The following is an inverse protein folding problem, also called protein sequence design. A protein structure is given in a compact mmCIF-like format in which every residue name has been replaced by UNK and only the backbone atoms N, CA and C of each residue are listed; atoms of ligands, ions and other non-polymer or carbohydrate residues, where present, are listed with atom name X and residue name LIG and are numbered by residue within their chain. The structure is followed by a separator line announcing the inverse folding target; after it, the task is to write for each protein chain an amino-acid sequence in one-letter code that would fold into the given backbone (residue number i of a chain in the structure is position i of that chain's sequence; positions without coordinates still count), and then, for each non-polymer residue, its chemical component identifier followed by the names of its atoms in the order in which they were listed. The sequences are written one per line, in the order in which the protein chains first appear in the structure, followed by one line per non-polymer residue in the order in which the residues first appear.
data_IF_799592506066
#
_entry.id   IF_799592506066
#
_cell.length_a   1.000
_cell.length_b   1.000
_cell.length_c   1.000
_cell.angle_alpha   90.00
_cell.angle_beta   90.00
_cell.angle_gamma   90.00
#
_symmetry.space_group_name_H-M   'P 1'
#
loop_
_entity.id
_entity.type
_entity.pdbx_description
1 polymer ?
#
# COMPACT_ATOMS: atom_id res chain seq x y z
N UNK A 1 6.00 -1.16 -14.81
CA UNK A 1 6.09 0.43 -14.78
C UNK A 1 5.66 1.59 -13.24
N UNK A 2 6.50 2.92 -13.37
CA UNK A 2 6.37 3.14 -12.00
C UNK A 2 5.72 4.33 -12.13
N UNK A 3 5.24 5.16 -11.03
CA UNK A 3 5.12 6.61 -10.45
C UNK A 3 6.29 7.47 -11.07
N UNK A 4 6.24 8.95 -11.71
CA UNK A 4 7.28 9.33 -12.11
C UNK A 4 8.28 10.36 -10.93
N UNK A 5 7.05 10.67 -9.78
CA UNK A 5 7.64 11.20 -8.74
C UNK A 5 7.34 10.39 -7.70
N UNK A 6 7.58 11.16 -6.47
CA UNK A 6 7.70 10.58 -5.10
C UNK A 6 6.10 10.42 -4.31
N UNK A 7 5.30 10.04 -3.68
CA UNK A 7 3.70 10.40 -3.17
C UNK A 7 4.25 10.22 -1.40
N UNK A 8 3.47 11.43 -1.32
CA UNK A 8 3.43 10.74 0.23
C UNK A 8 2.17 11.59 0.93
N UNK A 9 1.92 10.85 2.19
CA UNK A 9 0.81 11.37 3.05
C UNK A 9 1.46 10.89 4.54
N UNK A 10 0.82 11.73 5.24
CA UNK A 10 0.86 12.32 6.92
C UNK A 10 0.11 11.00 7.30
N UNK A 11 0.56 10.35 8.53
CA UNK A 11 -0.16 9.35 9.30
C UNK A 11 -0.99 10.48 10.19
N UNK A 12 -2.37 10.37 10.51
CA UNK A 12 -3.40 10.89 11.14
C UNK A 12 -2.59 10.51 12.60
N UNK A 13 -3.10 11.60 13.62
CA UNK A 13 -2.70 11.88 14.47
C UNK A 13 -2.69 10.39 15.81
N UNK A 14 -4.03 10.08 15.18
CA UNK A 14 -4.29 8.57 15.93
C UNK A 14 -3.57 7.40 15.67
N UNK A 15 -3.14 7.56 14.43
CA UNK A 15 -2.45 6.41 13.77
C UNK A 15 -0.98 6.71 14.28
N UNK A 16 -0.84 7.78 14.14
CA UNK A 16 1.11 8.14 14.56
C UNK A 16 1.15 7.89 15.61
N UNK A 17 -0.09 8.31 17.11
CA UNK A 17 0.37 8.30 18.33
C UNK A 17 0.22 6.03 18.74
N UNK A 18 -0.16 5.43 17.43
CA UNK A 18 0.07 4.10 17.66
C UNK A 18 1.21 3.55 17.50
N UNK A 19 1.77 4.14 16.51
CA UNK A 19 3.12 3.67 15.77
C UNK A 19 4.14 3.97 16.63
N UNK A 20 4.28 5.64 17.09
CA UNK A 20 5.20 5.59 18.10
C UNK A 20 5.27 4.72 18.93
N UNK A 21 4.32 4.34 19.70
CA UNK A 21 4.08 3.20 21.12
C UNK A 21 4.88 1.82 20.06
N UNK A 22 4.97 1.05 18.66
CA UNK A 22 5.34 0.22 18.54
C UNK A 22 6.54 0.27 17.77
N UNK A 23 7.31 1.65 17.40
CA UNK A 23 8.52 2.25 16.91
C UNK A 23 9.40 2.74 17.55
N UNK A 24 8.92 3.02 18.63
CA UNK A 24 9.74 4.38 19.74
C UNK A 24 9.95 5.62 19.28
N UNK A 25 9.54 6.18 18.15
CA UNK A 25 10.13 7.21 17.89
C UNK A 25 8.63 7.78 16.80
N UNK A 26 8.36 9.13 16.74
CA UNK A 26 7.38 9.43 15.95
C UNK A 26 7.82 9.94 14.25
N UNK A 27 6.95 9.17 13.37
CA UNK A 27 7.25 9.47 12.41
C UNK A 27 6.16 10.59 12.08
N UNK A 28 6.14 11.17 10.52
CA UNK A 28 5.17 12.26 10.28
C UNK A 28 4.52 11.41 9.04
N UNK A 29 4.84 10.21 7.86
CA UNK A 29 4.49 9.59 7.20
C UNK A 29 5.30 9.16 6.65
N UNK A 30 4.75 8.67 5.34
CA UNK A 30 5.70 7.80 4.60
C UNK A 30 5.62 8.35 2.67
N UNK A 31 7.00 8.29 2.38
CA UNK A 31 7.48 8.87 0.92
C UNK A 31 7.16 7.83 0.32
N UNK A 32 6.52 7.15 -0.85
CA UNK A 32 6.44 6.23 -1.46
C UNK A 32 6.73 6.06 -3.17
N UNK A 33 6.99 5.12 -3.69
CA UNK A 33 7.26 4.90 -4.94
C UNK A 33 6.27 3.21 -5.17
N UNK A 34 5.75 3.83 -6.62
CA UNK A 34 4.53 3.12 -6.70
C UNK A 34 5.09 2.59 -8.79
N UNK A 35 4.37 1.26 -8.34
CA UNK A 35 4.82 0.43 -9.14
C UNK A 35 3.32 -0.19 -9.85
N UNK A 36 3.42 -0.43 -10.88
CA UNK A 36 2.04 -1.38 -11.74
C UNK A 36 3.11 -2.47 -12.48
N UNK A 37 2.08 -3.71 -11.62
CA UNK A 37 2.13 -5.20 -12.25
C UNK A 37 0.82 -5.73 -12.53
N UNK A 38 0.82 -6.90 -13.60
CA UNK A 38 -0.16 -7.28 -14.14
C UNK A 38 0.35 -9.16 -12.78
N UNK A 39 -0.32 -9.54 -12.31
CA UNK A 39 -0.41 -11.26 -12.76
C UNK A 39 -0.77 -11.67 -13.36
N UNK A 40 0.46 -12.76 -14.02
CA UNK A 40 0.24 -13.37 -15.49
C UNK A 40 0.34 -14.81 -14.55
N UNK A 41 0.13 -15.37 -13.51
CA UNK A 41 0.14 -16.79 -13.04
C UNK A 41 -1.55 -16.79 -12.31
N UNK A 42 -1.59 -17.57 -11.59
CA UNK A 42 -2.55 -18.12 -10.94
C UNK A 42 -2.90 -17.46 -9.48
N UNK A 43 -3.95 -17.06 -9.24
CA UNK A 43 -4.57 -16.68 -7.91
C UNK A 43 -4.01 -17.19 -6.48
N UNK A 44 -4.42 -18.96 -6.90
CA UNK A 44 -3.44 -19.73 -5.67
C UNK A 44 -2.01 -19.20 -5.55
N UNK A 45 -1.69 -19.03 -6.76
CA UNK A 45 0.15 -18.43 -6.55
C UNK A 45 0.58 -17.15 -5.27
N UNK A 46 -0.33 -16.74 -4.56
CA UNK A 46 -0.57 -15.80 -4.13
C UNK A 46 -0.34 -16.30 -2.54
N UNK A 47 0.63 -16.48 -1.78
CA UNK A 47 1.05 -16.65 -0.92
C UNK A 47 1.33 -15.49 0.12
N UNK A 48 0.57 -15.34 1.25
CA UNK A 48 0.76 -14.38 2.04
C UNK A 48 1.81 -14.83 3.79
N UNK A 49 2.15 -16.20 3.40
CA UNK A 49 2.39 -16.36 4.78
C UNK A 49 4.08 -16.52 4.58
N UNK A 50 4.64 -16.00 3.34
CA UNK A 50 5.90 -16.19 2.97
C UNK A 50 6.64 -17.43 2.80
N UNK A 51 8.17 -17.36 3.69
CA UNK A 51 8.51 -18.81 3.90
C UNK A 51 8.51 -19.30 5.75
N UNK A 52 7.25 -18.82 5.96
CA UNK A 52 7.02 -19.25 7.39
C UNK A 52 8.41 -18.25 8.80
N UNK A 53 9.51 -17.96 7.97
CA UNK A 53 10.45 -17.62 8.92
C UNK A 53 10.22 -16.13 9.48
N UNK A 54 9.37 -15.39 9.31
CA UNK A 54 9.09 -14.27 9.61
C UNK A 54 7.28 -13.93 9.92
N UNK A 55 6.84 -13.11 10.71
CA UNK A 55 6.15 -12.63 10.65
C UNK A 55 4.86 -12.32 9.26
N UNK A 56 4.32 -12.45 9.16
CA UNK A 56 2.82 -11.80 8.07
C UNK A 56 2.39 -10.83 8.00
N UNK A 57 2.65 -10.12 7.16
CA UNK A 57 2.74 -8.64 6.67
C UNK A 57 0.72 -8.71 6.70
N UNK A 58 0.03 -9.57 5.88
CA UNK A 58 -0.85 -9.33 5.35
C UNK A 58 -1.63 -10.87 5.65
N UNK A 59 -3.32 -10.62 6.19
CA UNK A 59 -3.52 -11.91 6.72
C UNK A 59 -4.56 -12.18 5.73
N UNK A 60 -5.17 -11.67 4.87
CA UNK A 60 -6.16 -12.00 3.82
C UNK A 60 -5.97 -10.93 2.74
N UNK A 61 -6.37 -11.40 1.08
CA UNK A 61 -6.37 -10.87 0.03
C UNK A 61 -7.15 -10.71 -0.61
N UNK A 62 -7.90 -9.48 -1.52
CA UNK A 62 -8.87 -9.27 -2.17
C UNK A 62 -8.55 -8.32 -3.46
N UNK A 63 -9.15 -8.70 -4.79
CA UNK A 63 -9.21 -7.55 -5.62
C UNK A 63 -10.37 -6.94 -5.44
N UNK A 64 -10.09 -5.18 -5.24
CA UNK A 64 -10.66 -4.23 -4.28
C UNK A 64 -10.67 -3.05 -5.30
N UNK A 65 -11.99 -1.93 -5.07
CA UNK A 65 -11.51 -0.70 -5.59
C UNK A 65 -10.67 0.22 -4.63
N UNK A 66 -10.00 1.25 -4.58
CA UNK A 66 -8.97 2.10 -4.25
C UNK A 66 -10.18 2.84 -3.01
N UNK A 67 -11.53 2.73 -3.57
CA UNK A 67 -12.57 4.05 -2.23
C UNK A 67 -12.59 3.03 -1.34
N UNK A 68 -12.47 1.77 -1.14
CA UNK A 68 -12.41 0.99 -0.15
C UNK A 68 -11.24 0.96 0.95
N UNK A 69 -10.59 1.51 0.53
CA UNK A 69 -8.68 1.99 1.73
C UNK A 69 -8.96 2.76 2.72
N UNK A 70 -8.14 3.12 3.94
CA UNK A 70 -8.47 4.29 4.69
C UNK A 70 -8.06 5.29 4.44
N UNK A 71 -9.43 6.32 4.83
CA UNK A 71 -9.20 7.87 4.36
C UNK A 71 -7.67 8.52 4.11
N UNK A 72 -6.71 8.23 5.04
CA UNK A 72 -5.54 9.48 4.51
C UNK A 72 -4.49 8.48 3.48
N UNK A 73 -4.79 7.17 3.23
CA UNK A 73 -4.38 6.69 1.87
C UNK A 73 -4.94 6.95 0.58
N UNK A 74 -6.31 7.36 0.63
CA UNK A 74 -7.36 6.88 -0.83
C UNK A 74 -7.11 8.71 -1.35
N UNK A 75 -5.74 9.09 -1.47
CA UNK A 75 -5.42 10.50 -2.10
C UNK A 75 -4.39 10.12 -2.80
N UNK A 76 -3.25 9.08 -2.48
CA UNK A 76 -2.52 8.81 -2.51
C UNK A 76 -2.48 7.78 -3.83
N UNK A 77 -3.68 6.65 -3.79
CA UNK A 77 -4.43 5.47 -4.43
C UNK A 77 -5.10 6.09 -5.85
N UNK A 78 -5.78 7.48 -5.68
CA UNK A 78 -6.15 8.24 -6.83
C UNK A 78 -5.54 8.27 -7.57
N UNK A 79 -4.08 9.02 -7.14
CA UNK A 79 -2.89 9.89 -7.74
C UNK A 79 -2.23 8.65 -8.28
N UNK A 80 -1.98 7.15 -8.11
CA UNK A 80 -1.48 6.37 -8.45
C UNK A 80 -2.44 5.77 -9.53
N UNK A 81 -3.55 5.31 -8.94
CA UNK A 81 -4.64 5.11 -10.04
C UNK A 81 -4.91 6.24 -11.57
N UNK A 82 -4.35 7.57 -11.30
CA UNK A 82 -4.77 8.46 -12.70
C UNK A 82 -3.58 8.09 -13.26
N UNK A 83 -2.36 8.32 -13.00
CA UNK A 83 -0.69 7.53 -13.25
C UNK A 83 -1.13 6.57 -14.57
N UNK A 84 -1.69 5.28 -13.92
CA UNK A 84 -1.69 4.08 -14.38
C UNK A 84 -3.12 3.69 -15.36
N UNK A 85 -3.90 5.12 -15.17
CA UNK A 85 -4.67 4.99 -16.07
C UNK A 85 -4.73 4.27 -17.20
N UNK A 86 -4.05 4.91 -17.88
CA UNK A 86 -3.27 4.94 -19.60
C UNK A 86 -3.02 3.33 -19.93
N UNK A 87 -2.80 2.50 -18.66
CA UNK A 87 -2.27 0.98 -18.89
C UNK A 87 -3.18 0.32 -17.62
N UNK A 88 -3.93 0.37 -17.54
CA UNK A 88 -5.26 -0.36 -17.16
C UNK A 88 -5.75 -0.98 -17.74
N UNK A 89 -5.61 -2.26 -18.60
CA UNK A 89 -6.83 -2.46 -19.57
C UNK A 89 -7.56 -3.38 -19.26
#
# INVERSE_FOLDING_TARGET
MQVPYWLTYDFPPAVGEKLKLQWGSVWKGQAQKWFLMKLTGKEEEINLLGDGTEKPEFGEWSWMSPEQAVDFKKPVYKEVLTVFSPYLQ
#
